data_IF_261749757835
#
_entry.id   IF_261749757835
#
_cell.length_a   1.000
_cell.length_b   1.000
_cell.length_c   1.000
_cell.angle_alpha   90.00
_cell.angle_beta   90.00
_cell.angle_gamma   90.00
#
_symmetry.space_group_name_H-M   'P 1'
#
loop_
_entity.id
_entity.type
_entity.pdbx_description
1 polymer ?
#
# COMPACT_ATOMS: atom_id res chain seq x y z
N UNK A 1 13.22 -44.45 -42.07
CA UNK A 1 13.35 -43.33 -41.73
C UNK A 1 12.23 -42.73 -41.17
N UNK A 2 12.20 -42.26 -40.03
CA UNK A 2 10.66 -41.82 -39.18
C UNK A 2 11.52 -39.98 -39.61
N UNK A 3 10.65 -38.95 -39.53
CA UNK A 3 10.50 -37.96 -39.30
C UNK A 3 9.67 -37.87 -37.72
N UNK A 4 10.67 -37.54 -37.14
CA UNK A 4 9.87 -36.37 -35.66
C UNK A 4 9.59 -35.17 -35.85
N UNK A 5 7.80 -35.16 -35.32
CA UNK A 5 7.51 -34.09 -35.69
C UNK A 5 7.40 -32.44 -34.25
N UNK A 6 7.34 -31.74 -34.66
CA UNK A 6 7.17 -30.11 -33.82
C UNK A 6 6.08 -29.65 -32.96
N UNK A 7 5.62 -30.39 -31.95
CA UNK A 7 4.39 -30.57 -31.35
C UNK A 7 4.42 -30.25 -30.18
N UNK A 8 5.28 -30.69 -29.37
CA UNK A 8 5.50 -30.09 -27.79
C UNK A 8 5.89 -28.61 -26.92
N UNK A 9 5.84 -27.63 -28.06
CA UNK A 9 6.31 -26.29 -27.98
C UNK A 9 4.92 -25.06 -27.85
N UNK A 10 3.70 -25.40 -27.85
CA UNK A 10 2.21 -25.22 -28.28
C UNK A 10 1.35 -25.32 -26.59
N UNK A 11 1.37 -26.69 -25.75
CA UNK A 11 0.73 -26.85 -24.62
C UNK A 11 1.66 -26.25 -23.56
N UNK A 12 2.77 -25.82 -23.58
CA UNK A 12 3.69 -25.25 -22.44
C UNK A 12 2.86 -23.89 -22.47
N UNK A 13 2.45 -22.80 -23.46
CA UNK A 13 2.55 -21.70 -23.56
C UNK A 13 0.85 -21.53 -23.04
N UNK A 14 -0.07 -22.57 -23.40
CA UNK A 14 -1.70 -22.14 -22.81
C UNK A 14 -1.66 -22.45 -21.27
N UNK A 15 -0.62 -23.17 -20.65
CA UNK A 15 -0.78 -23.94 -19.21
C UNK A 15 -0.28 -22.80 -18.34
N UNK A 16 0.37 -21.66 -18.57
CA UNK A 16 1.03 -20.57 -17.81
C UNK A 16 0.01 -19.47 -18.15
N UNK A 17 -0.79 -19.53 -19.13
CA UNK A 17 -1.72 -18.39 -19.04
C UNK A 17 -3.03 -18.22 -17.73
N UNK A 18 -2.96 -19.95 -17.81
CA UNK A 18 -4.08 -20.47 -17.20
C UNK A 18 -3.61 -20.10 -15.29
N UNK A 19 -2.40 -20.97 -14.95
CA UNK A 19 -1.74 -20.35 -13.89
C UNK A 19 -2.17 -19.40 -13.24
N UNK A 20 -1.19 -17.90 -14.50
CA UNK A 20 -1.66 -16.77 -13.96
C UNK A 20 -2.93 -16.09 -13.71
N UNK A 21 -3.96 -16.74 -14.28
CA UNK A 21 -5.22 -16.48 -14.34
C UNK A 21 -5.80 -17.44 -12.74
N UNK A 22 -5.58 -18.34 -12.70
CA UNK A 22 -5.78 -18.64 -11.27
C UNK A 22 -5.16 -18.22 -10.07
N UNK A 23 -4.11 -17.93 -10.29
CA UNK A 23 -3.29 -16.93 -9.06
C UNK A 23 -3.95 -15.97 -8.58
N UNK A 24 -4.16 -15.03 -9.88
CA UNK A 24 -5.31 -13.58 -9.87
C UNK A 24 -6.26 -13.99 -9.20
N UNK A 25 -6.95 -14.84 -9.11
CA UNK A 25 -8.35 -15.64 -8.79
C UNK A 25 -8.24 -15.89 -6.93
N UNK A 26 -6.98 -16.64 -6.96
CA UNK A 26 -6.89 -16.87 -5.44
C UNK A 26 -6.45 -15.48 -5.09
N UNK A 27 -6.06 -14.44 -5.28
CA UNK A 27 -5.40 -13.25 -4.76
C UNK A 27 -6.87 -12.45 -4.23
N UNK A 28 -7.90 -12.69 -5.46
CA UNK A 28 -8.72 -11.83 -5.50
C UNK A 28 -10.00 -12.52 -4.53
N UNK A 29 -10.04 -13.70 -4.16
CA UNK A 29 -10.87 -14.67 -3.21
C UNK A 29 -10.10 -14.44 -2.05
N UNK A 30 -8.96 -14.03 -1.54
CA UNK A 30 -8.20 -14.02 -0.20
C UNK A 30 -8.55 -12.12 0.32
N UNK A 31 -8.12 -11.84 -0.40
CA UNK A 31 -8.70 -10.02 -0.14
C UNK A 31 -10.16 -9.77 0.31
N UNK A 32 -11.03 -10.51 -0.46
CA UNK A 32 -12.80 -10.55 -0.14
C UNK A 32 -12.62 -11.15 1.03
N UNK A 33 -12.43 -12.04 1.69
CA UNK A 33 -12.78 -12.51 2.74
C UNK A 33 -11.83 -11.40 4.33
N UNK A 34 -10.35 -11.19 3.55
CA UNK A 34 -9.89 -10.47 5.08
C UNK A 34 -10.43 -8.87 5.08
N UNK A 35 -11.16 -8.65 3.68
CA UNK A 35 -11.98 -7.02 3.58
C UNK A 35 -13.10 -7.36 4.29
N UNK A 36 -13.81 -8.58 4.76
CA UNK A 36 -14.98 -8.90 5.37
C UNK A 36 -14.63 -8.57 6.57
N UNK A 37 -13.59 -9.34 6.98
CA UNK A 37 -13.44 -9.52 8.80
C UNK A 37 -12.99 -8.17 9.53
N UNK A 38 -12.62 -7.13 8.36
CA UNK A 38 -11.80 -6.18 8.69
C UNK A 38 -12.99 -5.04 8.86
N UNK A 39 -14.06 -5.30 8.47
CA UNK A 39 -15.66 -4.62 8.21
C UNK A 39 -16.22 -4.65 9.16
N UNK A 40 -16.29 -5.69 9.83
CA UNK A 40 -16.70 -6.22 10.98
C UNK A 40 -16.30 -6.05 12.13
N UNK A 41 -15.10 -5.94 12.38
CA UNK A 41 -14.12 -5.07 13.46
C UNK A 41 -14.58 -3.85 13.40
N UNK A 42 -14.61 -3.06 11.96
CA UNK A 42 -14.59 -1.42 11.80
C UNK A 42 -16.55 -0.94 12.38
N UNK A 43 -17.46 -2.07 11.87
CA UNK A 43 -18.70 -1.83 12.50
C UNK A 43 -18.89 -1.71 13.78
N UNK A 44 -17.93 -2.88 14.85
CA UNK A 44 -18.47 -3.20 15.95
C UNK A 44 -17.60 -1.64 16.81
N UNK A 45 -16.93 -1.25 16.48
CA UNK A 45 -15.89 -0.15 16.72
C UNK A 45 -16.55 0.82 16.92
N UNK A 46 -17.36 1.08 15.44
CA UNK A 46 -18.35 2.47 14.87
C UNK A 46 -19.80 2.19 15.68
N UNK A 47 -20.67 0.98 15.86
CA UNK A 47 -21.39 0.94 17.18
C UNK A 47 -21.54 1.15 18.64
N UNK A 48 -20.02 0.86 19.10
CA UNK A 48 -19.63 1.17 20.46
C UNK A 48 -19.37 2.72 20.58
N UNK A 49 -19.00 3.44 19.20
CA UNK A 49 -19.15 4.67 19.56
C UNK A 49 -20.27 5.70 19.23
N UNK A 50 -21.15 5.14 18.86
CA UNK A 50 -22.63 5.66 18.48
C UNK A 50 -23.13 5.17 19.78
N UNK A 51 -23.02 3.77 20.32
CA UNK A 51 -23.59 3.23 21.31
C UNK A 51 -23.30 4.52 22.88
N UNK A 52 -22.00 4.78 22.26
CA UNK A 52 -21.81 5.28 23.63
C UNK A 52 -20.72 6.96 23.27
N UNK A 53 -21.77 7.48 23.13
CA UNK A 53 -21.48 9.17 22.27
C UNK A 53 -20.42 10.03 23.29
N UNK A 54 -20.78 9.52 24.91
CA UNK A 54 -20.15 10.49 25.67
C UNK A 54 -18.56 10.13 26.49
N UNK A 55 -18.24 8.63 25.90
CA UNK A 55 -17.04 8.14 26.03
C UNK A 55 -16.17 7.94 24.96
N UNK A 56 -15.00 9.03 25.52
CA UNK A 56 -13.70 9.96 24.85
C UNK A 56 -13.12 8.36 24.49
N UNK A 57 -13.01 7.09 25.18
CA UNK A 57 -12.34 6.04 24.74
C UNK A 57 -12.92 5.54 23.67
N UNK A 58 -14.43 5.40 23.70
CA UNK A 58 -15.28 4.99 21.83
C UNK A 58 -14.61 5.93 21.00
N UNK A 59 -15.09 7.20 20.73
CA UNK A 59 -14.66 8.03 19.91
C UNK A 59 -12.73 7.77 19.44
N UNK A 60 -12.16 7.68 20.25
CA UNK A 60 -10.68 7.80 20.28
C UNK A 60 -10.40 6.33 19.19
N UNK A 61 -11.18 5.22 20.16
CA UNK A 61 -10.65 3.31 19.16
C UNK A 61 -11.47 3.68 17.89
N UNK A 62 -12.54 4.56 17.54
CA UNK A 62 -13.08 4.60 16.21
C UNK A 62 -11.65 5.46 15.63
N UNK A 63 -11.14 6.57 15.65
CA UNK A 63 -10.46 7.23 15.18
C UNK A 63 -9.37 6.38 14.90
N UNK A 64 -8.58 5.99 15.94
CA UNK A 64 -7.40 5.19 15.79
C UNK A 64 -8.02 3.98 14.64
N UNK A 65 -8.79 3.49 14.69
CA UNK A 65 -8.98 2.06 13.87
C UNK A 65 -8.98 2.85 12.04
N UNK A 66 -10.05 4.29 12.00
CA UNK A 66 -9.81 4.47 10.81
C UNK A 66 -8.61 4.77 10.49
N UNK A 67 -7.45 5.51 10.90
CA UNK A 67 -6.28 5.60 11.00
C UNK A 67 -5.41 4.79 10.66
N UNK A 68 -5.71 3.87 10.99
CA UNK A 68 -5.17 2.18 10.88
C UNK A 68 -5.67 1.41 9.47
N UNK A 69 -6.56 1.63 9.32
CA UNK A 69 -7.28 1.69 8.33
C UNK A 69 -6.94 2.02 6.47
N UNK A 70 -6.58 3.86 7.01
CA UNK A 70 -6.16 4.31 5.56
C UNK A 70 -4.53 4.05 5.75
N UNK A 71 -3.73 3.81 6.96
CA UNK A 71 -2.50 3.20 6.50
C UNK A 71 -2.39 1.66 5.97
N UNK A 72 -3.32 1.02 6.26
CA UNK A 72 -2.97 -0.46 5.63
C UNK A 72 -2.85 -0.48 4.23
N UNK A 73 -4.19 0.26 3.91
CA UNK A 73 -4.95 1.28 2.40
C UNK A 73 -3.72 1.26 1.73
N UNK A 74 -3.04 2.50 2.03
CA UNK A 74 -1.98 3.39 1.33
C UNK A 74 -0.70 2.07 1.29
N UNK A 75 -0.27 1.60 2.57
CA UNK A 75 1.07 0.86 2.41
C UNK A 75 0.57 -0.58 1.00
N UNK A 76 -0.20 -1.40 1.36
CA UNK A 76 -0.52 -2.05 0.45
C UNK A 76 -0.38 -1.20 -1.56
N UNK A 77 -1.07 -0.13 -1.24
CA UNK A 77 -0.99 0.57 -2.70
C UNK A 77 0.40 0.46 -2.72
N UNK A 78 0.84 1.48 -1.78
CA UNK A 78 2.16 1.56 -2.22
C UNK A 78 3.76 -0.05 -2.73
N UNK A 79 3.24 -1.30 -1.94
CA UNK A 79 3.63 -1.96 -2.66
C UNK A 79 3.07 -2.52 -3.91
N UNK A 80 1.75 -2.46 -4.38
CA UNK A 80 1.43 -2.55 -5.89
C UNK A 80 1.89 -1.63 -6.90
N UNK A 81 2.40 -0.38 -6.59
CA UNK A 81 2.96 0.59 -7.55
C UNK A 81 4.29 -0.01 -7.88
N UNK A 82 4.83 -0.13 -6.50
CA UNK A 82 6.79 -0.59 -6.37
C UNK A 82 6.87 -1.96 -7.72
N UNK A 83 5.57 -2.89 -7.25
CA UNK A 83 5.72 -3.99 -8.07
C UNK A 83 5.44 -4.00 -9.87
N UNK A 84 4.23 -2.86 -9.87
CA UNK A 84 3.83 -2.41 -11.38
C UNK A 84 5.08 -1.55 -11.99
N UNK A 85 5.68 -0.82 -11.07
CA UNK A 85 6.78 -0.20 -11.74
C UNK A 85 7.85 -1.29 -12.21
N UNK A 86 8.46 -2.42 -11.40
CA UNK A 86 9.18 -3.09 -11.42
C UNK A 86 9.01 -4.25 -12.92
N UNK A 87 7.77 -4.22 -13.02
CA UNK A 87 7.20 -5.03 -14.17
C UNK A 87 7.08 -4.72 -15.04
N UNK A 88 7.14 -3.04 -15.21
CA UNK A 88 6.85 -1.87 -16.44
C UNK A 88 8.26 -1.72 -16.76
N UNK A 89 9.03 -1.69 -15.79
CA UNK A 89 10.83 -0.85 -17.08
C UNK A 89 11.52 -2.45 -17.17
N UNK A 90 10.86 -3.72 -16.23
CA UNK A 90 11.57 -5.11 -16.55
C UNK A 90 11.32 -5.22 -17.88
N UNK A 91 9.92 -4.81 -18.59
CA UNK A 91 9.29 -5.32 -19.51
C UNK A 91 10.13 -4.10 -20.89
N UNK A 92 10.14 -2.69 -20.66
CA UNK A 92 11.05 -2.09 -21.59
C UNK A 92 12.67 -2.30 -21.69
N UNK A 93 12.87 -2.51 -20.95
CA UNK A 93 14.50 -3.17 -20.52
C UNK A 93 14.89 -4.63 -21.54
N UNK A 94 13.29 -5.38 -20.99
CA UNK A 94 13.12 -6.45 -22.15
C UNK A 94 13.12 -6.23 -23.55
N UNK A 95 12.46 -4.77 -24.53
CA UNK A 95 12.34 -4.63 -25.32
C UNK A 95 13.77 -3.85 -26.25
N UNK A 96 14.43 -3.03 -25.28
CA UNK A 96 15.55 -2.58 -25.26
C UNK A 96 16.32 -3.75 -25.74
N UNK A 97 16.65 -4.47 -24.93
CA UNK A 97 17.31 -5.96 -25.09
C UNK A 97 17.32 -6.56 -26.73
N UNK A 98 15.69 -6.57 -26.74
CA UNK A 98 15.40 -7.28 -28.15
C UNK A 98 16.15 -6.47 -28.95
N UNK A 99 15.57 -5.37 -29.45
CA UNK A 99 16.02 -4.45 -30.03
C UNK A 99 17.48 -4.57 -30.62
N UNK A 100 18.23 -4.33 -29.45
CA UNK A 100 19.63 -4.44 -29.58
C UNK A 100 19.92 -6.21 -30.52
N UNK A 101 19.48 -7.22 -29.89
CA UNK A 101 19.79 -8.68 -30.26
C UNK A 101 19.78 -8.64 -31.37
N UNK A 102 18.11 -8.07 -31.89
CA UNK A 102 17.79 -8.27 -33.48
C UNK A 102 19.04 -8.13 -34.12
N UNK A 103 19.19 -6.63 -34.21
CA UNK A 103 20.48 -5.90 -34.92
C UNK A 103 21.86 -6.68 -35.14
N UNK A 104 21.98 -7.40 -33.89
CA UNK A 104 23.16 -8.30 -33.56
C UNK A 104 23.27 -9.11 -35.23
N UNK A 105 21.73 -10.07 -34.38
CA UNK A 105 21.53 -11.46 -35.42
C UNK A 105 21.11 -10.97 -36.43
N UNK A 106 20.65 -10.11 -37.44
CA UNK A 106 20.31 -9.89 -38.02
C UNK A 106 20.69 -8.30 -38.97
N UNK A 107 21.54 -8.16 -39.02
CA UNK A 107 22.32 -6.82 -39.24
C UNK A 107 21.16 -5.79 -40.53
N UNK A 108 20.38 -6.48 -41.01
CA UNK A 108 19.77 -6.09 -42.40
C UNK A 108 18.47 -5.48 -41.96
N UNK A 109 17.91 -6.03 -40.68
CA UNK A 109 16.78 -5.69 -40.04
C UNK A 109 16.67 -4.75 -38.88
N UNK A 110 17.83 -3.45 -38.96
CA UNK A 110 18.30 -1.95 -38.47
C UNK A 110 16.64 -1.33 -38.47
N UNK A 111 15.99 -1.38 -38.98
CA UNK A 111 14.23 -0.74 -38.80
C UNK A 111 13.52 -1.40 -37.09
N UNK A 112 13.78 -2.69 -37.34
CA UNK A 112 12.68 -3.59 -36.61
C UNK A 112 13.35 -3.48 -35.40
N UNK A 113 14.78 -3.31 -34.80
CA UNK A 113 15.70 -3.28 -33.85
C UNK A 113 15.12 -1.73 -33.40
N UNK A 114 15.81 -0.52 -33.96
CA UNK A 114 15.48 0.73 -33.45
C UNK A 114 14.05 1.26 -33.11
N UNK A 115 12.79 0.27 -33.89
CA UNK A 115 11.44 0.90 -33.27
C UNK A 115 11.77 0.15 -32.02
N UNK A 116 12.05 -1.08 -31.76
CA UNK A 116 11.97 -1.68 -30.45
C UNK A 116 12.52 -1.45 -28.90
N UNK A 117 14.03 -0.97 -29.37
CA UNK A 117 14.38 0.03 -28.65
C UNK A 117 14.02 1.19 -28.48
N UNK A 118 13.33 2.36 -28.86
CA UNK A 118 12.55 3.49 -28.96
C UNK A 118 11.51 3.21 -28.12
N UNK A 119 10.90 2.04 -28.39
CA UNK A 119 9.51 1.58 -27.66
C UNK A 119 9.89 0.85 -26.41
N UNK A 120 10.82 0.67 -26.19
CA UNK A 120 11.69 0.11 -24.90
C UNK A 120 11.88 1.61 -23.91
N UNK A 121 12.32 2.23 -24.70
CA UNK A 121 12.73 3.88 -23.86
C UNK A 121 11.66 4.24 -23.63
N UNK A 122 10.73 4.70 -24.37
CA UNK A 122 9.11 5.32 -23.79
C UNK A 122 8.24 4.26 -22.86
N UNK A 123 8.79 2.93 -22.50
CA UNK A 123 7.60 2.15 -21.94
C UNK A 123 8.92 2.27 -20.51
N UNK A 124 10.01 2.84 -20.21
CA UNK A 124 10.88 2.86 -18.92
C UNK A 124 10.43 4.32 -18.90
N UNK A 125 9.91 5.01 -19.60
CA UNK A 125 10.07 7.20 -19.20
C UNK A 125 8.41 6.47 -18.52
N UNK A 126 7.78 5.60 -19.22
CA UNK A 126 6.29 5.16 -18.23
C UNK A 126 6.69 4.89 -17.10
N UNK A 127 7.47 4.02 -16.71
CA UNK A 127 8.14 3.52 -15.09
C UNK A 127 8.32 4.85 -14.67
N UNK A 128 9.31 5.66 -14.72
CA UNK A 128 9.60 6.50 -14.19
C UNK A 128 8.70 7.75 -13.52
N UNK A 129 7.45 8.02 -14.10
CA UNK A 129 6.37 8.18 -13.46
C UNK A 129 5.58 7.52 -12.71
N UNK A 130 5.95 6.39 -12.73
CA UNK A 130 4.82 5.27 -11.38
C UNK A 130 6.29 5.74 -10.45
N UNK A 131 8.00 5.90 -10.52
CA UNK A 131 8.16 5.97 -9.63
C UNK A 131 8.04 7.18 -8.74
N UNK A 132 7.41 8.20 -9.27
CA UNK A 132 6.87 9.70 -8.68
C UNK A 132 5.93 9.12 -7.96
N UNK A 133 4.92 8.55 -8.22
CA UNK A 133 3.72 8.35 -7.58
C UNK A 133 3.76 7.43 -6.87
N UNK A 134 5.05 5.93 -6.93
CA UNK A 134 5.38 6.10 -5.67
C UNK A 134 6.13 6.26 -4.11
N UNK A 135 7.01 7.43 -4.72
CA UNK A 135 7.64 8.48 -4.14
C UNK A 135 6.47 9.02 -3.25
N UNK A 136 5.64 9.52 -3.89
CA UNK A 136 4.66 10.05 -3.24
C UNK A 136 3.79 9.38 -2.23
N UNK A 137 2.96 8.04 -2.26
CA UNK A 137 2.80 7.22 -1.20
C UNK A 137 3.21 7.01 -0.55
N UNK A 138 4.69 6.73 -0.75
CA UNK A 138 5.17 6.39 0.60
C UNK A 138 5.56 7.40 1.36
N UNK A 139 5.30 8.46 0.89
CA UNK A 139 5.58 9.92 2.12
C UNK A 139 4.19 9.80 2.93
N UNK A 140 3.41 10.10 2.35
CA UNK A 140 1.70 9.28 2.72
C UNK A 140 1.96 8.99 3.58
N UNK A 141 2.27 7.51 3.35
CA UNK A 141 2.17 6.32 4.27
C UNK A 141 3.03 6.54 5.20
N UNK A 142 4.16 7.05 5.21
CA UNK A 142 5.45 7.82 6.34
C UNK A 142 4.47 8.32 7.62
N UNK A 143 3.75 9.51 6.91
CA UNK A 143 3.05 10.54 7.52
C UNK A 143 1.57 10.18 8.45
N UNK A 144 1.10 9.18 7.61
CA UNK A 144 0.66 8.23 8.64
C UNK A 144 1.06 7.37 9.73
N UNK A 145 1.87 6.61 9.49
CA UNK A 145 2.60 6.16 10.63
C UNK A 145 2.89 6.76 11.69
N UNK A 146 3.43 7.95 11.42
CA UNK A 146 4.26 9.24 12.14
C UNK A 146 3.09 9.55 13.41
N UNK A 147 1.24 9.79 12.42
CA UNK A 147 0.56 10.27 12.98
C UNK A 147 -0.28 9.11 13.97
N UNK A 148 0.00 7.73 13.64
CA UNK A 148 -0.57 6.47 14.28
C UNK A 148 0.30 7.01 15.73
N UNK A 149 2.14 6.76 16.02
CA UNK A 149 2.56 6.82 16.64
C UNK A 149 1.94 8.29 17.91
N UNK A 150 1.69 9.02 17.35
CA UNK A 150 1.33 10.19 18.23
C UNK A 150 0.26 9.94 18.87
N UNK A 151 -0.97 9.45 18.41
CA UNK A 151 -2.29 9.24 18.32
C UNK A 151 -1.99 7.84 20.31
N UNK A 152 -1.37 6.86 19.89
CA UNK A 152 -1.06 5.91 20.54
C UNK A 152 -0.39 6.70 22.09
N UNK A 153 0.98 7.65 21.55
CA UNK A 153 1.58 8.55 22.61
C UNK A 153 0.29 9.11 23.39
N UNK A 154 -0.52 9.50 23.13
CA UNK A 154 -1.50 10.66 23.52
C UNK A 154 -2.90 9.36 24.38
N UNK A 155 -3.06 8.66 23.63
CA UNK A 155 -4.21 7.25 24.05
C UNK A 155 -3.51 7.00 25.61
N UNK A 156 -2.17 6.54 25.44
CA UNK A 156 -1.21 5.58 26.47
C UNK A 156 -1.16 6.81 27.84
N UNK A 157 -1.69 8.54 27.23
CA UNK A 157 -1.43 9.43 28.42
C UNK A 157 -2.27 9.35 29.38
N UNK A 158 -3.68 9.79 28.27
CA UNK A 158 -5.11 9.52 28.98
C UNK A 158 -5.46 8.60 30.00
N UNK A 159 -4.65 7.20 29.21
CA UNK A 159 -5.40 6.17 30.25
C UNK A 159 -4.34 6.32 31.77
N UNK A 160 -3.42 6.78 31.74
CA UNK A 160 -2.34 6.70 32.66
C UNK A 160 -3.11 8.25 33.71
N UNK A 161 -3.50 9.16 33.43
CA UNK A 161 -4.20 10.25 33.66
C UNK A 161 -5.09 9.69 34.50
N UNK A 162 -6.36 9.17 33.93
CA UNK A 162 -7.36 8.49 34.32
C UNK A 162 -7.17 7.64 35.74
N UNK A 163 -6.24 6.37 35.39
CA UNK A 163 -6.25 5.82 36.31
C UNK A 163 -4.84 6.31 37.46
N UNK A 164 -4.62 7.63 37.70
CA UNK A 164 -4.47 8.07 38.68
C UNK A 164 -5.74 8.45 39.77
N UNK A 165 -5.64 7.78 40.87
CA UNK A 165 -6.44 7.83 42.20
C UNK A 165 -5.47 8.89 42.67
N UNK A 166 -5.80 10.38 41.97
CA UNK A 166 -4.99 11.03 43.25
C UNK A 166 -6.42 11.95 44.55
N UNK A 167 -5.67 11.50 45.45
CA UNK A 167 -6.59 11.93 46.31
C UNK A 167 -7.29 13.51 46.31
N UNK A 168 -6.20 14.43 45.47
CA UNK A 168 -7.00 15.70 44.78
C UNK A 168 -7.46 16.14 43.48
N UNK A 169 -8.12 15.87 43.43
CA UNK A 169 -9.37 16.31 42.37
C UNK A 169 -8.56 17.83 41.26
N UNK A 170 -8.19 18.68 42.05
CA UNK A 170 -7.39 19.55 41.21
C UNK A 170 -6.40 19.54 40.71
N UNK A 171 -5.13 18.45 40.76
CA UNK A 171 -4.03 17.92 40.46
C UNK A 171 -4.40 17.70 38.42
N UNK A 172 -5.66 16.05 39.12
CA UNK A 172 -5.93 15.41 37.55
C UNK A 172 -6.85 16.64 36.34
N UNK A 173 -7.29 17.81 37.16
CA UNK A 173 -7.77 18.65 36.51
C UNK A 173 -6.45 19.71 35.46
N UNK A 174 -5.91 19.78 36.40
CA UNK A 174 -4.76 21.08 35.64
C UNK A 174 -4.00 19.96 34.92
N UNK A 175 -3.59 18.47 35.07
CA UNK A 175 -3.16 18.09 34.14
C UNK A 175 -3.38 17.44 32.98
N UNK A 176 -4.63 17.30 32.95
CA UNK A 176 -6.18 17.73 31.62
C UNK A 176 -5.95 18.57 31.05
N UNK A 177 -5.92 19.73 31.46
CA UNK A 177 -5.43 20.86 31.03
C UNK A 177 -4.48 21.25 30.32
N UNK A 178 -3.10 20.94 31.15
CA UNK A 178 -1.80 21.27 30.49
C UNK A 178 -1.99 19.75 28.84
N UNK A 179 -2.01 18.81 28.96
CA UNK A 179 -2.18 17.82 28.38
C UNK A 179 -3.49 17.96 26.86
N UNK A 180 -4.31 19.03 27.11
CA UNK A 180 -4.62 19.82 26.37
C UNK A 180 -4.67 20.60 25.86
N UNK A 181 -3.73 21.55 26.27
CA UNK A 181 -2.70 22.63 26.04
C UNK A 181 -1.49 22.06 24.93
N UNK A 182 -1.09 21.27 25.56
CA UNK A 182 -0.17 20.46 24.62
C UNK A 182 -0.47 19.69 23.59
N UNK A 183 -1.55 19.29 23.59
CA UNK A 183 -2.18 18.96 22.03
C UNK A 183 -2.82 19.80 21.27
N UNK A 184 -3.13 20.84 21.71
CA UNK A 184 -3.58 22.19 20.81
C UNK A 184 -2.43 22.56 20.03
N UNK A 185 -1.24 22.94 21.13
CA UNK A 185 0.18 23.67 19.93
C UNK A 185 0.67 22.02 19.10
N UNK A 186 0.58 21.43 19.36
CA UNK A 186 0.99 20.40 18.46
C UNK A 186 -0.17 20.30 17.27
N UNK A 187 -1.12 20.46 17.45
CA UNK A 187 -1.83 20.51 16.18
C UNK A 187 -2.08 21.93 15.36
N UNK A 188 -1.49 22.95 16.10
CA UNK A 188 -1.30 24.31 15.33
C UNK A 188 -0.40 24.43 14.86
N UNK A 189 0.65 23.79 15.09
CA UNK A 189 2.14 23.62 14.51
C UNK A 189 2.62 22.89 13.27
N UNK A 190 1.26 21.96 13.04
CA UNK A 190 1.11 21.73 11.85
C UNK A 190 0.67 21.73 10.79
#
# INVERSE_FOLDING_TARGET
MPRFTPEHSCLSRSFRWHLAISGFAVVVYQTAEDQTRNREKYIEVEERAKSNPNETQASWDLARIKLESYIDRNLTQVRSIYILTLIVMLAGFSLIGFGVYTVLVEPNDLYAGVISSVSGVLVNFLGATFLVIYKSTMEQASSYVAMLERINAVGMSVQVLDKLETTDQSLKDKSIADLSQQLLKLYQKA
#
